data_IF_059742112475
#
_entry.id   IF_059742112475
#
_cell.length_a   1.000
_cell.length_b   1.000
_cell.length_c   1.000
_cell.angle_alpha   90.00
_cell.angle_beta   90.00
_cell.angle_gamma   90.00
#
_symmetry.space_group_name_H-M   'P 1'
#
loop_
_entity.id
_entity.type
_entity.pdbx_description
1 polymer ?
#
# COMPACT_ATOMS: atom_id res chain seq x y z
N UNK A 1 -6.21 2.52 -17.22
CA UNK A 1 -4.80 3.94 -16.18
C UNK A 1 -5.04 3.13 -15.08
N UNK A 2 -3.09 3.08 -14.90
CA UNK A 2 -3.30 2.03 -13.38
C UNK A 2 -3.33 3.41 -12.42
N UNK A 3 -4.56 2.94 -11.61
CA UNK A 3 -4.81 4.10 -10.13
C UNK A 3 -4.84 3.41 -8.64
N UNK A 4 -4.06 3.25 -7.89
CA UNK A 4 -4.32 2.50 -6.83
C UNK A 4 -5.66 2.96 -6.24
N UNK A 5 -6.26 2.17 -5.38
CA UNK A 5 -7.72 2.05 -4.74
C UNK A 5 -7.58 3.08 -3.19
N UNK A 6 -7.95 4.30 -3.06
CA UNK A 6 -7.98 4.97 -1.94
C UNK A 6 -7.47 4.11 -0.55
N UNK A 7 -8.32 2.57 -0.38
CA UNK A 7 -7.94 2.35 0.40
C UNK A 7 -6.20 1.54 0.66
N UNK A 8 -5.45 1.61 -0.33
CA UNK A 8 -4.16 0.96 -0.56
C UNK A 8 -3.48 2.31 -0.30
N UNK A 9 -4.15 3.49 -0.22
CA UNK A 9 -3.31 4.82 0.00
C UNK A 9 -3.56 4.89 1.50
N UNK A 10 -4.65 5.05 2.05
CA UNK A 10 -4.66 4.67 3.55
C UNK A 10 -4.48 3.57 4.08
N UNK A 11 -4.08 2.52 3.53
CA UNK A 11 -3.12 1.80 4.21
C UNK A 11 -1.80 2.24 4.87
N UNK A 12 -0.92 2.59 3.80
CA UNK A 12 0.25 3.18 4.05
C UNK A 12 0.47 3.98 5.19
N UNK A 13 -0.81 5.20 4.89
CA UNK A 13 -0.49 6.10 6.05
C UNK A 13 -1.30 5.43 7.31
N UNK A 14 -1.73 4.35 7.91
CA UNK A 14 -1.96 3.46 8.93
C UNK A 14 -1.13 3.02 9.53
N UNK A 15 -0.29 2.25 8.54
CA UNK A 15 0.73 1.54 8.85
C UNK A 15 2.15 1.99 8.77
N UNK A 16 2.15 3.28 8.55
CA UNK A 16 2.92 3.95 8.78
C UNK A 16 3.26 4.87 9.75
N UNK A 17 1.93 4.94 10.83
CA UNK A 17 1.53 5.17 12.13
C UNK A 17 2.00 4.67 13.22
N UNK A 18 1.56 3.05 12.83
CA UNK A 18 1.72 1.49 13.64
C UNK A 18 3.55 1.74 13.41
N UNK A 19 4.19 1.75 12.45
CA UNK A 19 5.46 1.70 12.86
C UNK A 19 6.42 2.73 13.31
N UNK A 20 5.86 3.85 13.54
CA UNK A 20 6.26 4.95 14.60
C UNK A 20 7.00 3.98 15.91
N UNK A 21 6.19 3.36 16.54
CA UNK A 21 6.56 2.73 17.52
C UNK A 21 6.47 1.58 17.71
N UNK A 22 7.81 0.75 17.21
CA UNK A 22 7.51 -0.77 16.77
C UNK A 22 7.59 -1.61 18.35
N UNK A 23 6.95 -2.51 18.12
CA UNK A 23 6.03 -3.61 19.75
C UNK A 23 5.00 -2.72 19.94
N UNK A 24 4.44 -1.48 20.06
CA UNK A 24 3.65 -1.18 20.66
C UNK A 24 2.29 -0.95 19.89
N UNK A 25 1.40 -1.59 20.06
CA UNK A 25 -0.34 -2.00 19.70
C UNK A 25 -1.00 -0.26 19.55
N UNK A 26 -1.82 -0.06 18.64
CA UNK A 26 -2.36 1.35 18.39
C UNK A 26 -3.95 0.41 18.18
N UNK A 27 -4.80 1.42 18.66
CA UNK A 27 -6.22 0.46 18.91
C UNK A 27 -6.89 1.71 17.77
N UNK A 28 -8.07 0.86 17.17
CA UNK A 28 -8.35 2.01 15.71
C UNK A 28 -9.06 3.10 15.58
N UNK A 29 -9.09 3.25 17.07
CA UNK A 29 -9.75 5.03 17.58
C UNK A 29 -8.72 5.99 17.74
N UNK A 30 -7.35 5.80 18.01
CA UNK A 30 -5.92 5.88 17.67
C UNK A 30 -5.43 6.48 17.00
N UNK A 31 -5.42 5.41 15.95
CA UNK A 31 -4.66 4.89 14.13
C UNK A 31 -6.28 6.43 13.71
N UNK A 32 -7.25 6.33 13.91
CA UNK A 32 -8.04 7.59 13.54
C UNK A 32 -7.68 8.65 13.98
N UNK A 33 -7.58 9.20 15.02
CA UNK A 33 -7.07 10.50 15.84
C UNK A 33 -5.86 10.72 15.37
N UNK A 34 -5.08 9.94 15.30
CA UNK A 34 -3.79 10.10 14.26
C UNK A 34 -3.56 10.43 13.21
N UNK A 35 -4.55 9.73 12.00
CA UNK A 35 -4.25 9.80 10.89
C UNK A 35 -4.87 10.70 10.24
N UNK A 36 -6.27 11.39 11.04
CA UNK A 36 -7.60 11.74 10.46
C UNK A 36 -8.92 11.51 9.39
N UNK A 37 -8.11 9.86 9.70
CA UNK A 37 -8.74 8.74 8.94
C UNK A 37 -10.37 9.31 9.64
N UNK A 38 -11.83 8.51 8.80
CA UNK A 38 -12.76 8.32 9.78
C UNK A 38 -12.57 7.02 10.42
N UNK A 39 -13.30 6.74 11.97
CA UNK A 39 -13.24 5.36 12.44
C UNK A 39 -13.63 4.20 12.01
N UNK A 40 -14.72 4.46 10.85
CA UNK A 40 -15.49 3.23 10.10
C UNK A 40 -14.30 2.95 9.27
N UNK A 41 -13.39 4.05 8.47
CA UNK A 41 -12.68 3.48 7.42
C UNK A 41 -11.26 2.92 7.78
N UNK A 42 -11.14 2.90 8.89
CA UNK A 42 -9.72 2.85 9.85
C UNK A 42 -9.90 1.28 10.60
N UNK A 43 -10.95 1.00 10.90
CA UNK A 43 -11.67 -0.20 11.35
C UNK A 43 -12.11 -1.22 10.13
N UNK A 44 -12.22 -0.58 8.99
CA UNK A 44 -12.69 -1.43 7.71
C UNK A 44 -11.16 -2.13 6.97
N UNK A 45 -10.43 -0.86 7.31
CA UNK A 45 -9.02 -1.02 6.53
C UNK A 45 -8.04 -2.29 7.30
N UNK A 46 -8.23 -1.59 8.73
CA UNK A 46 -7.36 -2.92 9.65
C UNK A 46 -8.37 -4.39 9.15
N UNK A 47 -9.59 -4.87 9.79
CA UNK A 47 -10.02 -5.66 9.41
C UNK A 47 -9.83 -6.66 7.75
N UNK A 48 -9.53 -5.63 7.06
CA UNK A 48 -8.84 -6.50 5.45
C UNK A 48 -7.19 -6.44 5.52
N UNK A 49 -6.88 -6.07 6.27
CA UNK A 49 -5.21 -5.93 6.35
C UNK A 49 -4.85 -7.69 7.36
N UNK A 50 -5.72 -7.78 8.56
CA UNK A 50 -5.79 -8.83 8.96
C UNK A 50 -6.21 -10.02 8.18
N UNK A 51 -7.06 -9.88 7.09
CA UNK A 51 -7.47 -10.65 6.91
C UNK A 51 -6.41 -11.69 5.61
N UNK A 52 -6.74 -10.38 4.43
CA UNK A 52 -5.82 -10.75 3.49
C UNK A 52 -4.02 -10.49 3.67
N UNK A 53 -3.96 -10.11 5.00
CA UNK A 53 -2.21 -10.40 4.31
C UNK A 53 -1.82 -10.64 5.87
N UNK A 54 -0.60 -10.65 5.92
CA UNK A 54 0.04 -11.24 7.41
C UNK A 54 0.83 -9.41 7.93
N UNK A 55 1.16 -8.39 7.12
CA UNK A 55 1.19 -6.84 7.89
C UNK A 55 0.65 -7.02 9.15
N UNK A 56 0.35 -6.94 9.61
CA UNK A 56 -0.55 -6.79 11.15
C UNK A 56 -1.36 -7.92 11.71
N UNK A 57 -1.20 -7.52 12.77
CA UNK A 57 -1.80 -8.78 13.72
C UNK A 57 -2.83 -7.78 15.01
N UNK A 58 -4.46 -8.23 14.85
CA UNK A 58 -5.27 -7.94 16.18
C UNK A 58 -4.79 -8.21 17.55
N UNK A 59 -4.76 -7.63 18.40
CA UNK A 59 -4.17 -7.98 20.07
C UNK A 59 -5.67 -7.48 20.50
N UNK A 60 -6.00 -8.99 21.57
CA UNK A 60 -7.29 -8.43 22.56
C UNK A 60 -6.79 -8.17 23.47
N UNK A 61 -7.80 -7.29 24.32
CA UNK A 61 -7.59 -7.05 26.06
C UNK A 61 -7.53 -5.80 26.20
N UNK A 62 -7.62 -4.74 27.24
CA UNK A 62 -7.30 -3.36 28.13
C UNK A 62 -6.63 -2.55 26.93
N UNK A 63 -5.18 -3.32 26.81
CA UNK A 63 -4.46 -2.62 26.21
C UNK A 63 -4.34 -3.34 24.26
N UNK A 64 -5.20 -3.84 24.47
CA UNK A 64 -5.52 -4.84 23.05
C UNK A 64 -5.66 -3.41 21.37
N UNK A 65 -4.94 -3.65 20.39
CA UNK A 65 -5.18 -3.09 19.40
C UNK A 65 -4.68 -3.60 18.22
N UNK A 66 -4.12 -3.36 17.12
CA UNK A 66 -3.11 -3.56 15.91
C UNK A 66 -1.71 -3.66 16.16
N UNK A 67 -0.65 -3.89 15.85
CA UNK A 67 0.40 -4.53 15.73
C UNK A 67 0.92 -4.87 14.60
N UNK A 68 2.20 -3.99 14.15
CA UNK A 68 3.22 -4.65 13.04
C UNK A 68 3.77 -6.17 13.15
N UNK A 69 3.80 -6.86 12.12
CA UNK A 69 4.12 -8.30 12.23
C UNK A 69 5.71 -7.68 11.63
N UNK A 70 5.93 -7.00 11.20
CA UNK A 70 7.43 -6.76 10.63
C UNK A 70 7.60 -5.51 10.43
N UNK A 71 9.09 -4.95 10.46
CA UNK A 71 9.62 -3.77 10.27
C UNK A 71 9.57 -2.98 9.30
N UNK A 72 9.10 -1.92 9.44
CA UNK A 72 8.73 -1.29 7.92
C UNK A 72 9.77 -1.20 6.87
N UNK A 73 11.47 -1.21 7.12
CA UNK A 73 12.29 -1.56 6.54
C UNK A 73 11.75 -2.88 5.30
N UNK A 74 11.27 -3.84 6.37
CA UNK A 74 11.02 -5.15 5.19
C UNK A 74 9.50 -5.18 4.85
N UNK A 75 8.99 -4.00 4.77
CA UNK A 75 7.32 -4.24 4.02
C UNK A 75 7.80 -3.78 2.96
N UNK A 76 7.16 -4.37 1.75
CA UNK A 76 7.46 -3.76 0.27
C UNK A 76 5.95 -3.00 -0.16
N UNK A 77 5.72 -2.33 -0.75
CA UNK A 77 5.22 -1.44 -1.50
C UNK A 77 4.34 -2.44 -2.03
N UNK A 78 4.46 -3.59 -2.67
CA UNK A 78 3.56 -4.22 -3.83
C UNK A 78 2.98 -5.42 -2.50
N UNK A 79 2.99 -5.62 -1.35
CA UNK A 79 2.66 -6.73 -0.55
C UNK A 79 1.76 -5.63 0.21
N UNK A 80 1.64 -4.33 0.28
CA UNK A 80 0.54 -3.32 0.86
C UNK A 80 -0.65 -3.19 0.18
N UNK A 81 0.31 -3.26 -1.78
CA UNK A 81 -1.32 -3.11 -3.05
C UNK A 81 -1.79 -4.46 -2.77
N UNK A 82 -1.07 -5.09 -2.77
CA UNK A 82 -1.58 -6.87 -3.04
C UNK A 82 -2.61 -7.26 -2.31
N UNK A 83 -2.14 -6.65 -1.00
CA UNK A 83 -3.46 -7.62 -0.03
C UNK A 83 -4.56 -7.09 0.24
N UNK A 84 -4.46 -5.32 -0.73
CA UNK A 84 -6.22 -5.11 -0.79
C UNK A 84 -6.70 -4.91 -2.10
N UNK A 85 -5.45 -4.93 -3.24
CA UNK A 85 -6.26 -4.99 -4.49
C UNK A 85 -6.15 -5.75 -5.53
N UNK A 86 -5.47 -6.78 -4.92
CA UNK A 86 -5.09 -8.17 -5.52
C UNK A 86 -3.91 -8.17 -6.11
N UNK A 87 -3.66 -8.89 -6.57
CA UNK A 87 -2.03 -9.29 -7.71
C UNK A 87 -2.54 -8.32 -8.91
N UNK A 88 -1.08 -7.61 -8.74
CA UNK A 88 -0.65 -6.42 -9.96
C UNK A 88 -1.18 -7.41 -11.24
N UNK A 89 -1.84 -7.17 -12.09
CA UNK A 89 -2.29 -7.54 -13.32
C UNK A 89 -2.11 -6.23 -14.34
N UNK A 90 -1.26 -6.29 -15.75
CA UNK A 90 -1.83 -5.14 -16.44
C UNK A 90 -2.32 -4.93 -17.40
N UNK A 91 -2.83 -6.58 -17.58
CA UNK A 91 -3.60 -6.50 -18.93
C UNK A 91 -4.10 -8.91 -18.22
N UNK A 92 -5.16 -8.88 -18.95
CA UNK A 92 -5.90 -10.23 -18.50
C UNK A 92 -5.42 -11.41 -19.14
N UNK A 93 -4.14 -10.94 -19.72
CA UNK A 93 -3.18 -11.80 -20.47
C UNK A 93 -1.69 -12.37 -19.52
N UNK A 94 -1.70 -11.27 -18.38
CA UNK A 94 -0.40 -12.11 -17.69
C UNK A 94 -0.79 -13.23 -16.60
N UNK A 95 -0.15 -13.59 -16.45
CA UNK A 95 -0.10 -15.16 -15.19
C UNK A 95 -0.58 -14.80 -13.99
N UNK A 96 -0.49 -13.46 -13.23
CA UNK A 96 -1.04 -12.90 -12.11
C UNK A 96 -2.18 -12.38 -12.40
N UNK A 97 -2.90 -12.59 -13.23
CA UNK A 97 -4.30 -11.84 -13.73
C UNK A 97 -5.23 -12.70 -13.51
N UNK A 98 -6.46 -12.56 -12.30
CA UNK A 98 -7.52 -13.36 -12.18
C UNK A 98 -8.66 -13.75 -13.32
N UNK A 99 -8.30 -12.73 -14.67
CA UNK A 99 -9.17 -12.64 -15.78
C UNK A 99 -8.98 -13.15 -16.78
N UNK A 100 -9.49 -14.37 -17.78
CA UNK A 100 -9.17 -14.69 -18.59
C UNK A 100 -9.10 -13.83 -19.61
N UNK A 101 -8.02 -14.33 -20.64
CA UNK A 101 -8.09 -13.01 -21.82
C UNK A 101 -8.73 -14.08 -23.18
N UNK A 102 -10.09 -13.71 -23.58
CA UNK A 102 -10.76 -14.07 -24.62
C UNK A 102 -9.73 -14.33 -25.82
N UNK A 103 -8.83 -13.17 -26.32
CA UNK A 103 -8.30 -13.65 -27.65
C UNK A 103 -6.91 -14.59 -27.04
N UNK A 104 -6.33 -15.42 -25.88
CA UNK A 104 -5.97 -16.08 -25.99
C UNK A 104 -4.93 -16.49 -26.87
N UNK A 105 -5.72 -17.51 -27.75
CA UNK A 105 -5.21 -18.52 -28.54
C UNK A 105 -5.36 -17.76 -29.94
N UNK A 106 -5.66 -16.49 -29.98
CA UNK A 106 -5.06 -16.01 -31.58
C UNK A 106 -4.03 -14.72 -31.16
N UNK A 107 -3.57 -14.46 -30.31
CA UNK A 107 -3.10 -13.32 -30.04
C UNK A 107 -1.09 -13.47 -30.30
N UNK A 108 -0.84 -13.01 -30.84
CA UNK A 108 0.51 -12.58 -31.26
C UNK A 108 1.60 -11.76 -30.15
N UNK A 109 0.50 -11.32 -29.31
CA UNK A 109 1.21 -10.82 -28.15
C UNK A 109 1.14 -11.79 -26.74
N UNK A 110 0.69 -12.87 -26.57
CA UNK A 110 0.45 -14.04 -25.62
C UNK A 110 1.65 -13.95 -24.82
N UNK A 111 1.77 -13.92 -23.23
CA UNK A 111 2.28 -13.92 -22.46
C UNK A 111 3.85 -12.38 -22.81
N UNK A 112 3.74 -11.61 -23.53
CA UNK A 112 4.31 -10.89 -23.80
C UNK A 112 4.37 -9.70 -22.54
N UNK A 113 3.41 -9.63 -22.34
CA UNK A 113 2.93 -8.68 -21.36
C UNK A 113 3.58 -9.05 -19.83
N UNK A 114 3.82 -10.35 -19.51
CA UNK A 114 4.36 -10.79 -18.03
C UNK A 114 5.86 -10.11 -18.08
N UNK A 115 6.49 -10.07 -18.98
CA UNK A 115 8.00 -9.11 -18.65
C UNK A 115 7.66 -7.90 -18.15
N UNK A 116 6.74 -7.34 -18.99
CA UNK A 116 6.47 -5.57 -18.04
C UNK A 116 6.19 -5.61 -16.97
N UNK A 117 4.95 -6.57 -17.06
CA UNK A 117 3.89 -6.42 -15.57
C UNK A 117 5.41 -6.81 -14.66
N UNK A 118 6.12 -8.27 -14.62
CA UNK A 118 7.27 -8.80 -13.61
C UNK A 118 8.30 -7.58 -13.24
N UNK A 119 8.64 -6.53 -14.20
CA UNK A 119 9.77 -5.59 -14.16
C UNK A 119 8.62 -4.52 -13.16
N UNK A 120 7.40 -3.86 -13.00
CA UNK A 120 6.70 -3.44 -12.09
C UNK A 120 6.51 -4.14 -11.15
N UNK A 121 6.39 -4.99 -11.43
CA UNK A 121 6.11 -5.62 -9.73
C UNK A 121 7.73 -5.81 -8.78
N UNK A 122 8.85 -5.93 -9.37
CA UNK A 122 10.07 -5.98 -9.02
C UNK A 122 10.20 -4.88 -8.56
N UNK A 123 9.81 -3.82 -9.39
CA UNK A 123 10.44 -1.88 -9.27
C UNK A 123 9.26 -1.57 -7.54
N UNK A 124 8.08 -2.08 -7.59
CA UNK A 124 7.22 -2.44 -6.18
C UNK A 124 8.07 -2.66 -5.15
N UNK A 125 8.48 -3.75 -5.38
CA UNK A 125 8.75 -4.79 -4.25
C UNK A 125 10.10 -4.04 -4.09
N UNK A 126 10.78 -3.57 -4.74
CA UNK A 126 12.52 -2.95 -4.14
C UNK A 126 11.87 -1.39 -3.35
N UNK A 127 10.66 -1.08 -3.15
CA UNK A 127 10.46 0.13 -2.49
C UNK A 127 9.77 -0.69 -1.16
N UNK A 128 10.28 -0.06 0.04
CA UNK A 128 9.77 -0.92 1.53
C UNK A 128 8.93 0.46 1.70
N UNK A 129 7.87 0.39 2.87
CA UNK A 129 7.25 1.28 3.60
C UNK A 129 8.17 1.99 4.27
N UNK A 130 9.34 1.89 4.55
CA UNK A 130 10.26 2.99 5.18
C UNK A 130 10.67 3.96 4.28
N UNK A 131 10.63 3.30 3.03
CA UNK A 131 11.37 4.44 1.94
C UNK A 131 10.20 5.36 1.35
N UNK A 132 8.96 4.80 1.69
CA UNK A 132 7.73 5.98 1.04
C UNK A 132 7.47 6.89 2.79
N UNK A 133 8.38 6.62 3.41
CA UNK A 133 7.84 7.35 4.83
C UNK A 133 9.32 8.40 5.16
N UNK A 134 10.22 7.99 4.73
CA UNK A 134 11.64 9.12 5.03
C UNK A 134 11.83 9.30 3.23
N UNK A 135 10.77 10.57 3.40
CA UNK A 135 10.28 11.84 2.48
C UNK A 135 11.76 12.12 1.98
N UNK A 136 13.34 12.49 2.54
CA UNK A 136 14.21 12.88 2.48
C UNK A 136 15.06 12.54 1.63
N UNK A 137 14.61 10.64 0.85
CA UNK A 137 16.21 10.30 0.47
C UNK A 137 15.54 10.15 -1.00
N UNK A 138 14.38 10.10 -0.98
CA UNK A 138 13.57 9.67 -2.60
C UNK A 138 13.25 10.27 -3.38
N UNK A 139 12.76 11.76 -3.08
CA UNK A 139 12.41 12.46 -4.08
C UNK A 139 12.98 13.85 -3.43
N UNK A 140 13.20 15.15 -4.34
CA UNK A 140 13.57 16.43 -3.94
C UNK A 140 12.53 16.67 -3.69
N UNK A 141 12.44 17.66 -2.37
CA UNK A 141 11.46 18.50 -1.68
C UNK A 141 10.97 19.92 -2.56
N UNK A 142 9.84 19.45 -2.95
CA UNK A 142 8.90 21.00 -3.23
C UNK A 142 9.03 21.65 -1.95
N UNK A 143 9.82 22.41 -1.89
CA UNK A 143 9.85 23.55 -1.00
C UNK A 143 8.11 23.77 -0.44
N UNK A 144 8.17 24.23 -0.44
CA UNK A 144 6.40 25.02 0.74
C UNK A 144 6.45 26.11 0.16
N UNK A 145 7.69 27.11 -0.17
CA UNK A 145 8.24 28.01 -0.51
C UNK A 145 7.60 28.42 -1.98
N UNK A 146 7.71 27.92 -2.77
CA UNK A 146 7.39 27.56 -4.14
C UNK A 146 5.60 27.86 -4.70
N UNK A 147 5.16 27.53 -3.40
CA UNK A 147 3.75 26.97 -3.75
C UNK A 147 3.03 28.45 -3.53
N UNK A 148 3.33 28.98 -2.76
CA UNK A 148 3.30 30.82 -2.22
C UNK A 148 2.90 32.10 -3.53
N UNK A 149 3.78 31.55 -4.82
CA UNK A 149 4.57 32.22 -5.63
C UNK A 149 3.44 32.32 -6.45
N UNK A 150 2.37 31.39 -6.69
CA UNK A 150 1.61 30.93 -7.86
C UNK A 150 0.35 30.90 -8.10
N UNK A 151 0.10 31.76 -6.83
CA UNK A 151 -1.45 32.52 -6.67
C UNK A 151 -1.65 34.00 -7.02
N UNK A 152 -0.22 34.97 -7.71
CA UNK A 152 -0.57 36.20 -7.74
C UNK A 152 -0.17 36.51 -9.20
N UNK A 153 -1.22 36.00 -10.35
CA UNK A 153 -1.63 36.32 -11.66
C UNK A 153 -2.53 36.18 -12.04
#
# INVERSE_FOLDING_TARGET
>A
MFKLNKMTDYAVVCLGMLSRNPGSSMSARELSEATGLTLYTVQKLLKLLVVKSNLITAQRGACGGYILNKQSSKISVIEIIEALDGPISLTACVESSEDMCEASNICFLGGKWNKVNEIIRKSLNDISLENLLNYEDTFPIINKKDTELRTIN
#
